data_IF_991743057348
#
_entry.id   IF_991743057348
#
_cell.length_a   1.000
_cell.length_b   1.000
_cell.length_c   1.000
_cell.angle_alpha   90.00
_cell.angle_beta   90.00
_cell.angle_gamma   90.00
#
_symmetry.space_group_name_H-M   'P 1'
#
loop_
_entity.id
_entity.type
_entity.pdbx_description
1 polymer ?
#
# COMPACT_ATOMS: atom_id res chain seq x y z
N UNK A 1 5.14 -1.35 10.94
CA UNK A 1 5.71 -0.46 12.55
C UNK A 1 6.45 0.48 12.10
N UNK A 2 6.09 1.82 13.57
CA UNK A 2 6.53 2.29 13.42
C UNK A 2 7.78 2.37 14.41
N UNK A 3 9.16 3.30 13.68
CA UNK A 3 10.46 3.28 14.39
C UNK A 3 10.47 5.00 14.52
N UNK A 4 11.22 4.98 16.11
CA UNK A 4 11.96 6.67 15.95
C UNK A 4 13.77 6.53 15.84
N UNK A 5 13.94 7.13 14.99
CA UNK A 5 15.76 7.12 15.45
C UNK A 5 16.24 8.09 16.47
N UNK A 6 17.00 7.02 17.27
CA UNK A 6 17.27 8.16 18.23
C UNK A 6 18.82 7.99 17.92
N UNK A 7 19.43 7.77 17.54
CA UNK A 7 20.65 7.61 16.81
C UNK A 7 21.33 6.74 16.08
N UNK A 8 20.76 7.20 14.64
CA UNK A 8 21.17 6.23 13.17
C UNK A 8 22.67 5.90 13.49
N UNK A 9 23.85 6.16 13.52
CA UNK A 9 24.99 5.96 13.74
C UNK A 9 25.74 5.05 14.62
N UNK A 10 24.68 4.66 15.26
CA UNK A 10 25.49 3.65 16.15
C UNK A 10 24.16 2.71 16.06
N UNK A 11 23.53 2.70 15.34
CA UNK A 11 21.88 1.65 15.14
C UNK A 11 20.73 1.91 16.14
N UNK A 12 20.73 3.38 16.90
CA UNK A 12 19.39 2.98 18.20
C UNK A 12 18.47 3.59 17.69
N UNK A 13 17.66 2.42 17.20
CA UNK A 13 16.12 2.61 16.56
C UNK A 13 15.65 2.42 17.81
N UNK A 14 14.03 2.86 18.39
CA UNK A 14 13.22 2.22 19.12
C UNK A 14 11.76 2.08 18.76
N UNK A 15 10.94 1.22 19.32
CA UNK A 15 9.86 0.56 18.39
C UNK A 15 8.81 1.42 19.39
N UNK A 16 7.81 2.44 18.41
CA UNK A 16 6.72 3.10 18.17
C UNK A 16 5.49 2.36 18.98
N UNK A 17 5.40 0.94 19.82
CA UNK A 17 4.24 0.35 20.15
C UNK A 17 3.16 0.91 19.96
N UNK A 18 2.45 1.69 20.86
CA UNK A 18 1.31 2.21 20.31
C UNK A 18 0.59 2.48 18.76
N UNK A 19 2.13 3.34 18.51
CA UNK A 19 1.78 3.93 17.10
C UNK A 19 1.97 2.81 15.84
N UNK A 20 2.25 1.74 16.22
CA UNK A 20 2.38 0.36 15.31
C UNK A 20 1.29 -0.35 15.56
N UNK A 21 0.35 -0.57 16.55
CA UNK A 21 -0.70 -0.44 16.89
C UNK A 21 -1.72 -0.22 16.44
N UNK A 22 -1.68 1.30 16.40
CA UNK A 22 -2.87 2.44 15.54
C UNK A 22 -2.59 1.91 14.28
N UNK A 23 -1.60 2.20 13.85
CA UNK A 23 -1.08 2.00 12.28
C UNK A 23 -1.40 0.51 11.30
N UNK A 24 -1.57 -0.35 12.16
CA UNK A 24 -1.66 -2.07 12.08
C UNK A 24 -3.35 -2.01 12.10
N UNK A 25 -4.18 -1.05 13.30
CA UNK A 25 -5.66 -1.32 12.88
C UNK A 25 -5.91 -0.78 11.75
N UNK A 26 -5.32 0.76 11.62
CA UNK A 26 -5.83 1.45 10.23
C UNK A 26 -5.66 0.38 9.33
N UNK A 27 -4.53 -0.13 8.95
CA UNK A 27 -4.53 -0.57 7.48
C UNK A 27 -5.18 -2.07 7.62
N UNK A 28 -5.49 -2.78 8.39
CA UNK A 28 -6.87 -3.68 8.93
C UNK A 28 -7.80 -3.57 8.16
N UNK A 29 -8.47 -2.13 8.78
CA UNK A 29 -9.90 -1.65 9.07
C UNK A 29 -9.76 -1.34 7.31
N UNK A 30 -8.99 -0.75 6.88
CA UNK A 30 -9.15 0.13 5.02
C UNK A 30 -8.16 -0.81 4.56
N UNK A 31 -8.05 -1.58 4.30
CA UNK A 31 -7.32 -2.62 3.57
C UNK A 31 -7.98 -3.16 2.24
N UNK A 32 -9.14 -3.37 2.75
CA UNK A 32 -10.22 -4.25 1.82
C UNK A 32 -10.88 -2.98 0.72
N UNK A 33 -11.17 -1.44 1.21
CA UNK A 33 -11.31 -0.40 0.38
C UNK A 33 -10.08 -0.21 -0.61
N UNK A 34 -9.11 -0.14 0.16
CA UNK A 34 -8.03 0.38 -0.88
C UNK A 34 -8.08 -0.89 -2.22
N UNK A 35 -8.36 -2.07 -2.02
CA UNK A 35 -8.26 -3.13 -2.92
C UNK A 35 -9.63 -2.56 -3.96
N UNK A 36 -10.71 -1.86 -4.06
CA UNK A 36 -11.70 -1.89 -4.62
C UNK A 36 -11.68 -0.64 -5.23
N UNK A 37 -10.76 0.50 -4.71
CA UNK A 37 -10.49 2.24 -4.93
C UNK A 37 -10.56 1.83 -6.77
N UNK A 38 -10.87 2.87 -7.42
CA UNK A 38 -10.51 3.01 -8.50
C UNK A 38 -9.27 3.35 -9.36
N UNK A 39 -8.59 2.77 -9.89
CA UNK A 39 -7.37 2.78 -10.32
C UNK A 39 -7.04 4.01 -10.78
N UNK A 40 -7.93 4.87 -11.66
CA UNK A 40 -7.76 6.01 -12.14
C UNK A 40 -7.61 7.40 -10.81
N UNK A 41 -8.08 6.62 -9.66
CA UNK A 41 -7.79 7.86 -8.65
C UNK A 41 -6.52 7.33 -7.57
N UNK A 42 -6.57 6.06 -7.91
CA UNK A 42 -5.01 5.70 -7.12
C UNK A 42 -3.73 6.16 -8.38
N UNK A 43 -3.83 6.43 -9.87
CA UNK A 43 -2.64 6.76 -10.38
C UNK A 43 -2.32 8.53 -10.25
N UNK A 44 -3.31 9.38 -10.07
CA UNK A 44 -3.76 10.73 -9.36
C UNK A 44 -2.86 11.05 -8.10
N UNK A 45 -3.32 9.91 -7.25
CA UNK A 45 -2.42 9.74 -5.91
C UNK A 45 -0.71 9.87 -6.09
N UNK A 46 -0.68 8.61 -6.90
CA UNK A 46 0.74 8.80 -7.12
C UNK A 46 1.69 9.36 -7.93
N UNK A 47 0.77 10.47 -8.94
CA UNK A 47 1.34 11.34 -9.34
C UNK A 47 1.34 12.93 -8.84
N UNK A 48 1.02 12.85 -7.98
CA UNK A 48 0.88 13.66 -6.42
C UNK A 48 1.88 13.33 -5.62
N UNK A 49 2.74 12.30 -5.60
CA UNK A 49 3.50 11.76 -4.40
C UNK A 49 3.10 11.30 -3.31
N UNK A 50 1.57 11.37 -3.15
CA UNK A 50 0.79 11.04 -1.65
C UNK A 50 1.50 9.42 -1.35
N UNK A 51 1.32 8.93 -2.33
CA UNK A 51 1.38 7.38 -2.33
C UNK A 51 2.95 7.07 -3.12
N UNK A 52 3.40 5.98 -3.02
CA UNK A 52 5.02 5.47 -3.35
C UNK A 52 4.61 4.24 -4.69
N UNK A 53 5.38 4.38 -5.23
CA UNK A 53 5.62 2.69 -5.98
C UNK A 53 5.14 1.69 -5.15
N UNK A 54 5.69 1.56 -4.81
CA UNK A 54 5.35 0.17 -3.56
C UNK A 54 3.58 0.14 -3.11
N UNK A 55 3.33 1.55 -2.69
CA UNK A 55 1.86 1.54 -2.22
C UNK A 55 1.15 1.01 -3.40
N UNK A 56 1.13 1.71 -4.34
CA UNK A 56 0.61 1.58 -5.84
C UNK A 56 0.16 0.11 -5.92
N UNK A 57 1.42 -0.59 -5.97
CA UNK A 57 1.28 -2.14 -5.97
C UNK A 57 1.05 -3.18 -4.83
N UNK A 58 1.48 -2.93 -3.88
CA UNK A 58 0.79 -3.43 -2.37
C UNK A 58 -0.12 -3.58 -1.78
N UNK A 59 -0.52 -1.85 -1.76
CA UNK A 59 -1.75 -1.70 -1.37
C UNK A 59 -2.67 -1.35 -1.86
N UNK A 60 -2.81 -0.77 -2.77
CA UNK A 60 -3.85 -0.73 -3.97
C UNK A 60 -4.27 -1.45 -4.72
N UNK A 61 -3.39 -2.62 -5.24
CA UNK A 61 -3.25 -3.50 -6.52
C UNK A 61 -3.41 -2.96 -8.15
N UNK A 62 -2.51 -1.75 -8.17
CA UNK A 62 -3.32 -1.00 -9.10
C UNK A 62 -1.57 -1.28 -10.35
N UNK A 63 -1.68 -1.73 -11.39
CA UNK A 63 -0.50 -2.08 -12.37
C UNK A 63 -0.56 -1.01 -13.42
N UNK A 64 1.02 -0.43 -13.73
CA UNK A 64 0.66 1.14 -14.58
C UNK A 64 1.69 0.18 -15.60
N UNK A 65 2.32 1.13 -16.40
CA UNK A 65 2.83 0.90 -17.42
C UNK A 65 3.87 2.21 -16.70
N UNK A 66 5.06 2.19 -16.07
CA UNK A 66 6.30 2.84 -15.94
C UNK A 66 7.29 4.05 -16.74
N UNK A 67 7.03 3.70 -18.16
CA UNK A 67 7.47 4.19 -19.43
C UNK A 67 6.58 6.00 -19.85
N UNK A 68 5.27 5.44 -19.42
CA UNK A 68 3.86 6.17 -19.58
C UNK A 68 3.35 6.67 -18.69
N UNK A 69 3.42 6.31 -17.47
CA UNK A 69 2.67 6.26 -16.25
C UNK A 69 0.91 6.28 -16.58
N UNK A 70 0.45 5.29 -17.42
CA UNK A 70 -1.05 4.76 -17.43
C UNK A 70 -1.14 3.62 -16.61
N UNK A 71 -2.53 3.68 -16.57
CA UNK A 71 -3.10 2.34 -15.87
C UNK A 71 -3.16 1.08 -16.50
N UNK A 72 -2.81 0.08 -16.27
CA UNK A 72 -3.36 -0.84 -17.11
C UNK A 72 -4.21 -1.99 -16.69
N UNK A 73 -5.27 -1.45 -17.20
CA UNK A 73 -6.69 -1.84 -16.23
C UNK A 73 -6.87 -3.16 -16.40
N UNK A 74 -6.67 -4.02 -17.18
CA UNK A 74 -6.54 -5.42 -17.66
C UNK A 74 -5.74 -6.60 -16.75
N UNK A 75 -4.59 -5.89 -16.80
CA UNK A 75 -3.29 -6.19 -15.57
C UNK A 75 -3.50 -5.77 -14.30
N UNK A 76 -4.38 -4.59 -13.94
CA UNK A 76 -4.80 -4.19 -12.44
C UNK A 76 -5.82 -5.13 -12.00
N UNK A 77 -7.16 -5.59 -12.99
CA UNK A 77 -8.06 -6.64 -12.59
C UNK A 77 -7.51 -8.11 -12.13
N UNK A 78 -6.41 -8.56 -13.18
CA UNK A 78 -5.93 -9.89 -12.84
C UNK A 78 -5.73 -10.08 -11.60
N UNK A 79 -4.53 -9.35 -11.38
CA UNK A 79 -3.80 -8.58 -10.44
C UNK A 79 -4.87 -8.80 -9.09
N UNK A 80 -5.63 -7.75 -9.02
CA UNK A 80 -6.85 -7.88 -7.84
C UNK A 80 -7.41 -8.87 -7.70
N UNK A 81 -7.46 -9.45 -8.46
CA UNK A 81 -8.37 -10.96 -8.23
C UNK A 81 -7.20 -11.89 -7.81
N UNK A 82 -6.15 -12.44 -8.17
CA UNK A 82 -4.94 -13.04 -7.36
C UNK A 82 -4.74 -12.51 -5.67
N UNK A 83 -4.85 -10.77 -5.78
CA UNK A 83 -4.69 -10.79 -4.31
C UNK A 83 -5.80 -10.67 -3.42
N UNK A 84 -7.22 -10.94 -3.95
CA UNK A 84 -8.57 -11.39 -3.13
C UNK A 84 -8.38 -12.66 -2.92
N UNK A 85 -8.08 -13.67 -4.04
CA UNK A 85 -8.17 -15.18 -3.26
C UNK A 85 -7.00 -15.73 -2.51
N UNK A 86 -5.26 -14.87 -2.96
CA UNK A 86 -4.68 -15.12 -2.10
C UNK A 86 -4.28 -14.93 -0.74
N UNK A 87 -4.80 -13.64 -0.59
CA UNK A 87 -4.29 -13.04 0.33
C UNK A 87 -5.51 -12.20 1.50
N UNK A 88 -6.26 -11.36 0.67
CA UNK A 88 -7.69 -11.01 1.54
C UNK A 88 -8.34 -11.56 1.77
N UNK A 89 -8.54 -13.16 1.25
CA UNK A 89 -9.24 -13.86 2.07
C UNK A 89 -8.97 -14.25 3.59
N UNK A 90 -7.74 -14.33 3.86
CA UNK A 90 -7.25 -14.51 5.31
C UNK A 90 -7.17 -13.24 6.17
N UNK A 91 -7.39 -12.15 5.52
CA UNK A 91 -7.52 -10.85 6.44
C UNK A 91 -8.60 -10.24 7.01
N UNK A 92 -9.19 -11.19 8.45
CA UNK A 92 -9.68 -10.26 9.58
C UNK A 92 -9.19 -9.20 9.65
#
# INVERSE_FOLDING_TARGET
>A
MVIKAIDPDVDHYEILQEETSRKRNYIRENRKAWLTEDPQNVIIKYREGIIGKLDLIRQYGVIIDFSTNTVLEKTTQQFREMLHKRSVAYWE
#
